data_IF_104063200836
#
_entry.id   IF_104063200836
#
_cell.length_a   1.000
_cell.length_b   1.000
_cell.length_c   1.000
_cell.angle_alpha   90.00
_cell.angle_beta   90.00
_cell.angle_gamma   90.00
#
_symmetry.space_group_name_H-M   'P 1'
#
loop_
_entity.id
_entity.type
_entity.pdbx_description
1 polymer ?
#
# COMPACT_ATOMS: atom_id res chain seq x y z
N UNK A 1 7.43 -28.24 25.30
CA UNK A 1 7.72 -28.45 23.71
C UNK A 1 7.62 -27.43 22.75
N UNK A 2 8.07 -27.82 22.10
CA UNK A 2 8.45 -26.40 20.84
C UNK A 2 7.24 -26.71 19.45
N UNK A 3 6.63 -25.74 19.57
CA UNK A 3 5.47 -26.04 18.95
C UNK A 3 6.27 -25.96 17.12
N UNK A 4 5.63 -26.97 16.41
CA UNK A 4 6.34 -26.99 14.77
C UNK A 4 5.32 -26.10 14.23
N UNK A 5 6.25 -25.30 13.32
CA UNK A 5 5.84 -24.03 12.13
C UNK A 5 4.86 -25.06 11.33
N UNK A 6 4.99 -26.31 11.26
CA UNK A 6 3.91 -26.93 10.43
C UNK A 6 2.70 -27.37 10.75
N UNK A 7 2.53 -26.77 12.50
CA UNK A 7 1.69 -27.37 12.89
C UNK A 7 0.53 -26.21 13.39
N UNK A 8 1.04 -24.79 12.97
CA UNK A 8 0.87 -23.63 13.36
C UNK A 8 -0.80 -23.79 12.19
N UNK A 9 -1.90 -24.12 12.17
CA UNK A 9 -3.31 -23.76 11.18
C UNK A 9 -4.17 -23.06 12.27
N UNK A 10 -4.87 -22.62 11.42
CA UNK A 10 -6.13 -21.87 11.61
C UNK A 10 -7.24 -22.01 10.65
N UNK A 11 -8.40 -22.38 11.21
CA UNK A 11 -9.84 -22.90 10.30
C UNK A 11 -10.44 -21.51 10.22
N UNK A 12 -10.28 -20.79 8.67
CA UNK A 12 -11.01 -19.75 8.75
C UNK A 12 -12.51 -20.01 8.66
N UNK A 13 -13.27 -18.79 9.45
CA UNK A 13 -15.00 -19.48 9.61
C UNK A 13 -15.64 -17.99 9.74
N UNK A 14 -15.39 -17.09 9.20
CA UNK A 14 -15.73 -15.35 9.78
C UNK A 14 -16.48 -15.07 8.96
N UNK A 15 -16.44 -15.30 7.40
CA UNK A 15 -17.16 -14.47 6.62
C UNK A 15 -17.45 -15.63 4.82
N UNK A 16 -18.44 -15.02 4.19
CA UNK A 16 -18.04 -15.65 2.95
C UNK A 16 -18.12 -14.26 1.71
N UNK A 17 -17.87 -14.84 0.69
CA UNK A 17 -17.75 -13.95 -0.52
C UNK A 17 -18.24 -14.53 -1.69
N UNK A 18 -19.66 -14.06 -1.81
CA UNK A 18 -20.37 -14.79 -3.28
C UNK A 18 -20.60 -13.34 -4.49
N UNK A 19 -20.64 -13.97 -5.36
CA UNK A 19 -20.71 -12.76 -6.46
C UNK A 19 -22.27 -11.82 -6.18
N UNK A 20 -23.29 -12.67 -6.04
CA UNK A 20 -24.35 -11.97 -5.57
C UNK A 20 -24.37 -10.85 -4.37
N UNK A 21 -23.68 -11.10 -3.53
CA UNK A 21 -23.41 -10.21 -2.23
C UNK A 21 -21.82 -9.03 -2.96
N UNK A 22 -21.24 -9.24 -3.67
CA UNK A 22 -20.66 -8.26 -3.73
C UNK A 22 -20.84 -7.50 -5.01
N UNK A 23 -20.05 -6.36 -5.18
CA UNK A 23 -20.43 -5.03 -5.90
C UNK A 23 -19.93 -5.81 -6.99
N UNK A 24 -20.46 -5.04 -8.37
CA UNK A 24 -20.28 -4.68 -9.72
C UNK A 24 -18.55 -3.94 -9.86
N UNK A 25 -18.21 -3.23 -9.10
CA UNK A 25 -17.04 -2.27 -9.60
C UNK A 25 -16.17 -2.46 -7.73
N UNK A 26 -14.78 -3.08 -8.28
CA UNK A 26 -13.96 -3.41 -7.25
C UNK A 26 -13.58 -1.92 -6.38
N UNK A 27 -13.94 -1.04 -6.57
CA UNK A 27 -13.50 0.15 -5.74
C UNK A 27 -14.97 0.30 -4.64
N UNK A 28 -15.78 0.00 -5.03
CA UNK A 28 -16.93 -0.15 -3.92
C UNK A 28 -16.93 -1.27 -3.23
N UNK A 29 -16.13 -2.37 -3.61
CA UNK A 29 -15.90 -3.53 -2.62
C UNK A 29 -14.83 -3.48 -2.28
N UNK A 30 -14.25 -2.78 -2.42
CA UNK A 30 -12.47 -2.23 -1.29
C UNK A 30 -13.25 -0.97 -0.44
N UNK A 31 -13.85 -0.11 -0.74
CA UNK A 31 -14.37 0.95 0.12
C UNK A 31 -15.38 0.10 1.13
N UNK A 32 -16.05 -1.03 0.83
CA UNK A 32 -16.72 -1.97 1.80
C UNK A 32 -15.99 -2.39 2.50
N UNK A 33 -15.07 -3.27 2.43
CA UNK A 33 -14.18 -3.52 3.37
C UNK A 33 -13.01 -3.13 3.99
N UNK A 34 -12.86 -1.95 3.69
CA UNK A 34 -11.72 -0.82 3.91
C UNK A 34 -13.10 -0.34 5.58
N UNK A 35 -14.03 0.30 5.04
CA UNK A 35 -14.88 0.86 6.21
C UNK A 35 -15.24 -0.58 6.99
N UNK A 36 -15.73 -1.52 6.85
CA UNK A 36 -15.42 -3.13 7.75
C UNK A 36 -14.37 -2.87 8.67
N UNK A 37 -13.39 -2.79 7.90
CA UNK A 37 -11.67 -3.45 8.39
C UNK A 37 -11.41 -1.86 9.62
N UNK A 38 -12.01 -1.14 9.58
CA UNK A 38 -11.68 0.49 10.45
C UNK A 38 -12.92 0.54 11.35
N UNK A 39 -14.35 -0.03 10.76
CA UNK A 39 -15.27 -0.85 11.90
C UNK A 39 -14.75 -1.96 13.13
N UNK A 40 -14.01 -2.53 12.26
CA UNK A 40 -13.89 -3.78 13.25
C UNK A 40 -12.33 -4.04 14.03
N UNK A 41 -12.30 -2.28 13.99
CA UNK A 41 -10.87 -1.89 14.55
C UNK A 41 -9.50 -2.47 14.24
N UNK A 42 -9.48 -3.18 13.40
CA UNK A 42 -8.08 -4.00 12.65
C UNK A 42 -7.24 -2.96 12.91
N UNK A 43 -5.93 -3.31 13.34
CA UNK A 43 -4.66 -2.39 13.61
C UNK A 43 -3.94 -2.02 12.15
N UNK A 44 -3.88 -0.81 11.86
CA UNK A 44 -3.46 -0.40 11.15
C UNK A 44 -4.42 -0.55 9.46
N UNK A 45 -5.15 -0.31 9.88
CA UNK A 45 -6.44 -1.09 8.50
C UNK A 45 -6.16 -0.52 7.15
N UNK A 46 -5.03 0.38 6.84
CA UNK A 46 -4.75 1.75 5.77
C UNK A 46 -3.16 1.45 5.18
N UNK A 47 -2.43 0.00 6.28
CA UNK A 47 -1.13 0.07 5.82
C UNK A 47 -1.16 -1.37 4.77
N UNK A 48 -0.33 -1.31 3.81
CA UNK A 48 -0.28 -2.29 2.92
C UNK A 48 1.07 -2.40 2.55
N UNK A 49 1.29 -3.73 1.98
CA UNK A 49 2.62 -4.73 1.06
C UNK A 49 2.42 -3.55 -0.46
N UNK A 50 3.60 -2.78 -0.51
CA UNK A 50 3.69 -2.94 -1.89
C UNK A 50 4.98 -3.42 -2.55
N UNK A 51 5.09 -4.22 -3.64
CA UNK A 51 5.40 -5.00 -4.16
C UNK A 51 6.12 -3.86 -5.34
N UNK A 52 7.28 -3.99 -5.69
CA UNK A 52 7.96 -3.23 -6.67
C UNK A 52 9.17 -4.32 -7.78
N UNK A 53 9.32 -4.20 -8.88
CA UNK A 53 10.28 -4.68 -9.40
C UNK A 53 11.34 -3.94 -10.07
N UNK A 54 12.86 -3.89 -9.79
CA UNK A 54 13.90 -3.35 -10.21
C UNK A 54 14.43 -3.70 -11.77
N UNK A 55 15.19 -3.32 -12.38
CA UNK A 55 15.52 -3.68 -13.66
C UNK A 55 17.07 -4.73 -13.39
N UNK A 56 16.88 -5.02 -12.50
CA UNK A 56 17.49 -6.43 -11.85
C UNK A 56 16.26 -7.61 -12.15
N UNK A 57 15.24 -7.42 -12.42
CA UNK A 57 14.12 -8.26 -12.76
C UNK A 57 13.21 -9.11 -11.01
N UNK A 58 14.45 -8.52 -10.22
CA UNK A 58 14.24 -8.89 -8.50
C UNK A 58 13.33 -8.31 -7.75
N UNK A 59 12.15 -8.67 -7.09
CA UNK A 59 11.04 -8.42 -6.60
C UNK A 59 11.69 -8.15 -5.14
N UNK A 60 11.02 -7.10 -4.28
CA UNK A 60 11.07 -6.45 -3.23
C UNK A 60 9.57 -5.74 -2.73
N UNK A 61 9.69 -5.95 -1.82
CA UNK A 61 8.32 -5.67 -0.57
C UNK A 61 8.88 -4.48 0.74
N UNK A 62 7.90 -3.77 0.64
CA UNK A 62 7.76 -2.89 2.12
C UNK A 62 6.15 -2.34 2.12
N UNK A 63 6.29 -2.03 3.32
CA UNK A 63 4.86 -1.54 4.45
C UNK A 63 4.81 0.14 3.66
N UNK A 64 3.60 0.55 3.06
CA UNK A 64 3.25 2.18 2.67
C UNK A 64 1.72 1.82 3.15
N UNK A 65 1.54 3.31 3.87
CA UNK A 65 -0.09 3.72 3.87
C UNK A 65 -0.72 3.93 2.71
N UNK A 66 -2.41 3.81 2.44
CA UNK A 66 -2.87 4.67 1.73
C UNK A 66 -3.36 5.74 2.41
N UNK A 67 -3.17 6.88 1.42
CA UNK A 67 -3.84 8.00 1.36
C UNK A 67 -4.84 8.58 1.18
N UNK A 68 -5.46 7.97 -0.08
CA UNK A 68 -6.60 7.95 -0.84
C UNK A 68 -6.78 6.91 -1.78
N UNK A 69 -8.22 7.22 -2.16
CA UNK A 69 -8.27 5.82 -3.34
C UNK A 69 -9.82 6.59 -3.85
N UNK A 70 -9.35 6.43 -4.85
CA UNK A 70 -10.94 6.97 -5.94
C UNK A 70 -10.87 6.12 -6.96
N UNK A 71 -11.73 6.85 -8.21
CA UNK A 71 -11.59 6.24 -9.83
C UNK A 71 -10.48 6.10 -10.52
N UNK A 72 -9.30 7.02 -10.18
CA UNK A 72 -8.26 7.61 -10.92
C UNK A 72 -7.27 5.68 -10.12
N UNK A 73 -7.43 5.76 -9.12
CA UNK A 73 -6.59 5.10 -7.95
C UNK A 73 -6.28 4.89 -6.82
N UNK A 74 -4.65 4.10 -6.08
CA UNK A 74 -4.70 3.87 -5.26
C UNK A 74 -3.45 5.02 -4.83
N UNK A 75 -3.38 5.87 -4.06
CA UNK A 75 -2.50 6.96 -3.35
C UNK A 75 -1.53 6.70 -2.59
N UNK A 76 -0.30 6.54 -2.36
CA UNK A 76 0.44 6.99 -0.84
C UNK A 76 1.37 7.77 -1.32
N UNK A 77 2.36 8.06 -0.45
CA UNK A 77 3.65 8.86 -0.52
C UNK A 77 4.92 8.81 0.43
N UNK A 78 5.72 8.62 -0.41
CA UNK A 78 7.39 8.44 -0.10
C UNK A 78 8.17 9.37 -0.36
N UNK A 79 9.33 8.82 -0.85
CA UNK A 79 10.74 9.15 -0.72
C UNK A 79 11.21 8.51 -2.42
N UNK A 80 10.93 9.44 -3.80
CA UNK A 80 11.21 8.90 -5.01
C UNK A 80 12.93 8.42 -5.09
N UNK A 81 13.77 9.11 -4.30
CA UNK A 81 14.66 7.86 -4.09
C UNK A 81 15.38 6.83 -3.43
N UNK A 82 14.42 6.87 -2.60
CA UNK A 82 14.09 5.15 -2.30
C UNK A 82 14.60 3.72 -2.76
N UNK A 83 14.44 3.02 -2.80
CA UNK A 83 15.04 1.64 -3.16
C UNK A 83 13.52 1.24 -4.37
N UNK A 84 12.12 1.73 -3.65
CA UNK A 84 11.13 1.52 -4.35
C UNK A 84 10.92 3.01 -4.97
N UNK A 85 11.09 3.83 -5.35
CA UNK A 85 11.31 5.13 -5.83
C UNK A 85 12.06 4.69 -7.12
N UNK A 86 12.93 4.45 -7.25
CA UNK A 86 14.18 3.98 -8.52
C UNK A 86 13.49 3.10 -8.95
N UNK A 87 12.87 1.91 -8.48
CA UNK A 87 12.34 0.59 -8.93
C UNK A 87 11.19 1.19 -9.92
N UNK A 88 10.29 1.88 -9.43
CA UNK A 88 8.68 3.13 -10.20
C UNK A 88 9.67 3.21 -11.20
N UNK A 89 10.49 3.98 -11.29
CA UNK A 89 11.35 5.07 -12.17
C UNK A 89 11.72 3.92 -13.33
N UNK A 90 12.00 2.84 -13.37
CA UNK A 90 12.56 2.40 -14.15
C UNK A 90 11.60 0.95 -14.86
N UNK A 91 10.55 0.40 -13.67
CA UNK A 91 9.14 -0.10 -14.07
C UNK A 91 8.17 0.25 -13.10
N UNK A 92 7.14 0.77 -14.25
CA UNK A 92 5.98 1.65 -12.92
C UNK A 92 5.12 0.31 -13.06
N UNK A 93 4.79 -1.17 -13.36
CA UNK A 93 4.38 -1.97 -12.61
C UNK A 93 4.59 -2.48 -10.88
N UNK A 94 3.43 -2.41 -10.10
CA UNK A 94 3.35 -2.39 -9.30
C UNK A 94 2.46 -3.71 -8.68
N UNK A 95 2.51 -4.50 -7.50
CA UNK A 95 1.21 -4.75 -6.83
C UNK A 95 1.34 -4.18 -5.29
N UNK A 96 -0.49 -4.03 -5.09
CA UNK A 96 -0.25 -3.96 -3.62
C UNK A 96 -1.39 -4.89 -2.49
N UNK A 97 -1.06 -5.42 -1.84
CA UNK A 97 -2.09 -6.16 -0.73
C UNK A 97 -2.55 -5.71 0.55
N UNK A 98 -3.17 -5.81 0.49
CA UNK A 98 -4.24 -5.26 2.31
C UNK A 98 -3.91 -6.77 3.03
N UNK A 99 -4.08 -7.24 4.03
CA UNK A 99 -3.94 -8.23 5.09
C UNK A 99 -4.66 -7.90 5.90
N UNK A 100 -6.11 -8.23 6.53
CA UNK A 100 -6.69 -7.94 7.71
C UNK A 100 -7.09 -9.79 8.06
N UNK A 101 -6.07 -9.72 9.44
CA UNK A 101 -6.15 -11.10 9.89
C UNK A 101 -7.00 -10.98 10.40
N UNK A 102 -7.91 -10.47 11.23
CA UNK A 102 -8.74 -10.37 11.70
C UNK A 102 -10.23 -10.82 11.83
N UNK A 103 -10.44 -10.21 10.24
CA UNK A 103 -11.29 -10.66 9.04
C UNK A 103 -11.07 -11.70 8.28
N UNK A 104 -10.49 -12.51 8.28
CA UNK A 104 -9.46 -13.32 7.19
C UNK A 104 -9.41 -13.09 6.22
N UNK A 105 -9.18 -11.75 6.04
CA UNK A 105 -9.13 -11.25 4.47
C UNK A 105 -8.07 -10.87 4.11
N UNK A 106 -7.92 -10.35 2.31
CA UNK A 106 -6.97 -10.06 1.65
C UNK A 106 -7.32 -9.49 0.58
N UNK A 107 -7.02 -8.24 0.38
CA UNK A 107 -7.22 -7.44 -1.32
C UNK A 107 -5.88 -7.40 -2.02
N UNK A 108 -5.90 -7.92 -2.59
CA UNK A 108 -4.59 -7.73 -4.04
C UNK A 108 -5.13 -6.62 -5.04
N UNK A 109 -4.15 -5.89 -5.26
CA UNK A 109 -4.55 -5.00 -6.69
C UNK A 109 -3.03 -5.15 -7.40
N UNK A 110 -3.02 -4.96 -8.93
CA UNK A 110 -2.05 -4.62 -9.58
C UNK A 110 -2.15 -3.73 -10.14
N UNK A 111 -1.58 -2.98 -10.91
CA UNK A 111 -1.70 -1.71 -12.00
C UNK A 111 -0.56 -0.81 -12.06
N UNK A 112 -0.28 -0.02 -13.16
CA UNK A 112 0.84 0.99 -13.02
C UNK A 112 0.46 2.00 -12.79
N UNK A 113 1.86 2.40 -11.98
CA UNK A 113 1.86 3.60 -11.16
C UNK A 113 2.68 4.62 -11.98
N UNK A 114 1.84 6.18 -11.58
CA UNK A 114 2.34 7.27 -11.77
C UNK A 114 2.24 8.16 -10.83
N UNK A 115 3.46 9.37 -11.09
CA UNK A 115 3.86 10.43 -10.00
C UNK A 115 1.96 11.16 -10.18
N UNK A 116 1.53 11.25 -8.78
CA UNK A 116 0.61 12.41 -8.29
C UNK A 116 1.06 13.95 -9.06
N UNK A 117 0.46 14.92 -8.77
CA UNK A 117 0.73 16.33 -8.81
C UNK A 117 1.69 16.41 -7.85
N UNK A 118 2.09 18.46 -8.50
CA UNK A 118 2.91 18.41 -7.72
C UNK A 118 2.13 18.94 -6.30
N UNK A 119 1.09 20.07 -7.41
CA UNK A 119 -0.22 20.15 -5.83
C UNK A 119 -0.73 19.19 -4.74
N UNK A 120 -0.70 18.02 -5.52
CA UNK A 120 -1.45 16.91 -4.80
C UNK A 120 -0.07 16.61 -3.45
N UNK A 121 0.96 16.63 -4.23
CA UNK A 121 2.02 15.68 -3.03
C UNK A 121 2.41 17.51 -2.19
N UNK A 122 2.37 18.52 -2.42
CA UNK A 122 2.51 19.83 -2.08
C UNK A 122 1.44 19.70 -0.54
N UNK A 123 0.49 19.70 -0.85
CA UNK A 123 -1.14 19.64 0.14
C UNK A 123 -0.66 18.75 0.99
N UNK A 124 -0.96 17.07 0.58
CA UNK A 124 -0.58 16.32 1.42
C UNK A 124 1.00 16.42 2.55
N UNK A 125 1.62 16.93 1.77
CA UNK A 125 3.13 17.17 2.19
C UNK A 125 2.58 18.30 3.65
N UNK A 126 2.31 19.30 3.31
CA UNK A 126 1.77 20.28 4.54
C UNK A 126 0.99 19.97 5.31
N UNK A 127 -0.05 18.55 5.49
CA UNK A 127 -1.24 18.52 6.26
C UNK A 127 -0.11 17.34 7.56
N UNK A 128 1.42 17.26 6.61
CA UNK A 128 1.74 16.12 8.28
C UNK A 128 2.22 16.92 8.96
N UNK A 129 2.70 15.96 10.26
CA UNK A 129 3.25 16.77 11.78
C UNK A 129 4.94 17.15 11.13
N UNK A 130 4.86 18.59 11.62
CA UNK A 130 6.07 19.27 11.46
C UNK A 130 7.47 18.02 11.47
N UNK A 131 7.83 17.49 12.40
CA UNK A 131 8.49 15.88 12.84
C UNK A 131 8.67 15.44 11.40
N UNK A 132 7.46 14.62 11.09
CA UNK A 132 7.51 14.31 9.89
C UNK A 132 8.14 14.69 7.95
N UNK A 133 7.61 16.25 8.51
CA UNK A 133 8.36 16.89 7.32
C UNK A 133 9.84 17.35 7.28
N UNK A 134 10.45 16.95 8.76
CA UNK A 134 11.36 17.74 8.70
C UNK A 134 12.43 15.80 8.27
N UNK A 135 11.83 15.12 8.66
CA UNK A 135 11.77 13.45 8.50
C UNK A 135 12.21 13.14 6.88
N UNK A 136 11.30 13.94 6.45
CA UNK A 136 11.18 13.50 4.90
C UNK A 136 12.68 14.60 4.19
N UNK A 137 13.24 15.41 4.92
CA UNK A 137 14.56 16.11 4.23
C UNK A 137 15.50 15.01 5.12
N UNK A 138 15.57 14.76 6.23
CA UNK A 138 16.69 14.06 6.61
C UNK A 138 17.05 12.75 6.86
N UNK A 139 16.32 11.79 6.04
CA UNK A 139 16.30 10.81 5.60
C UNK A 139 16.69 10.12 4.19
N UNK A 140 17.59 9.87 3.69
CA UNK A 140 18.77 9.26 2.27
C UNK A 140 17.67 8.40 2.56
N UNK A 141 16.66 8.17 2.22
CA UNK A 141 15.82 6.47 2.43
C UNK A 141 16.44 5.27 1.68
N UNK A 142 16.41 4.17 2.39
CA UNK A 142 17.16 3.34 1.68
C UNK A 142 18.64 3.26 1.08
N UNK A 143 19.11 3.87 1.73
CA UNK A 143 20.41 4.19 1.28
C UNK A 143 21.46 3.63 2.73
N UNK A 144 22.65 2.82 2.52
CA UNK A 144 23.63 2.66 4.12
C UNK A 144 23.95 4.00 4.75
N UNK A 145 23.84 3.75 6.20
CA UNK A 145 24.11 5.24 6.67
C UNK A 145 25.00 4.39 7.32
N UNK A 146 26.16 5.53 8.29
CA UNK A 146 27.35 4.84 9.10
C UNK A 146 26.47 4.54 10.38
N UNK A 147 25.90 5.37 10.56
CA UNK A 147 24.54 4.83 12.01
C UNK A 147 23.38 5.70 12.20
N UNK A 148 22.58 5.58 12.98
CA UNK A 148 21.38 6.25 13.71
C UNK A 148 22.06 7.85 14.19
N UNK A 149 23.13 8.22 14.50
CA UNK A 149 22.92 9.24 13.73
C UNK A 149 23.47 10.19 13.32
N UNK A 150 23.72 9.80 12.05
CA UNK A 150 23.09 10.58 10.87
C UNK A 150 21.90 11.23 10.35
N UNK A 151 21.25 10.64 11.02
CA UNK A 151 19.63 10.67 10.77
C UNK A 151 19.37 11.96 11.76
N UNK A 152 19.52 11.74 12.64
CA UNK A 152 19.50 12.74 14.27
C UNK A 152 20.00 14.21 14.01
N UNK A 153 21.31 13.97 13.10
CA UNK A 153 22.43 14.99 12.63
C UNK A 153 21.77 15.84 11.85
N UNK A 154 21.34 15.15 10.80
CA UNK A 154 20.52 15.75 9.74
C UNK A 154 19.12 16.39 9.87
N UNK A 155 17.96 15.37 11.52
CA UNK A 155 16.77 15.78 11.55
C UNK A 155 17.48 17.43 12.27
N UNK A 156 18.50 17.76 13.38
CA UNK A 156 18.24 18.93 13.80
C UNK A 156 19.32 19.62 12.90
N UNK A 157 20.29 19.46 11.57
CA UNK A 157 20.12 20.41 10.74
C UNK A 157 19.14 21.37 9.85
N UNK A 158 17.60 20.37 9.35
CA UNK A 158 16.64 20.36 8.60
C UNK A 158 16.10 21.16 9.80
N UNK A 159 16.14 20.84 10.65
CA UNK A 159 15.22 21.59 11.66
C UNK A 159 15.45 22.84 12.09
N UNK A 160 16.40 22.96 12.56
CA UNK A 160 17.23 24.31 12.40
C UNK A 160 17.30 25.28 10.84
N UNK A 161 17.29 24.79 9.70
CA UNK A 161 17.59 25.50 8.68
C UNK A 161 15.60 25.75 8.60
N UNK A 162 14.76 25.28 8.33
CA UNK A 162 13.51 24.93 7.98
C UNK A 162 12.29 26.08 9.10
N UNK A 163 12.76 25.70 10.57
CA UNK A 163 11.73 26.06 11.87
C UNK A 163 10.49 25.24 11.54
N UNK A 164 9.59 26.15 11.32
CA UNK A 164 8.15 25.85 11.72
C UNK A 164 7.64 25.55 9.99
N UNK A 165 8.07 25.97 8.99
CA UNK A 165 7.66 25.70 7.71
C UNK A 165 9.30 25.29 6.60
N UNK A 166 8.72 23.87 6.78
CA UNK A 166 9.89 23.24 5.98
C UNK A 166 9.18 23.21 4.77
N UNK A 167 9.48 23.24 3.18
CA UNK A 167 8.87 23.59 2.09
C UNK A 167 9.30 21.59 1.53
N UNK A 168 8.57 20.94 0.69
CA UNK A 168 8.42 19.64 0.20
C UNK A 168 9.87 19.43 -0.19
N UNK A 169 10.57 18.43 0.07
CA UNK A 169 11.72 17.74 -0.48
C UNK A 169 11.80 18.09 -2.34
N UNK A 170 12.16 17.94 -3.33
CA UNK A 170 12.33 17.41 -4.56
C UNK A 170 12.15 16.18 -4.58
N UNK A 171 13.02 15.53 -3.86
CA UNK A 171 12.66 13.93 -3.90
C UNK A 171 11.34 13.19 -3.14
N UNK A 172 10.94 13.63 -2.96
CA UNK A 172 9.46 13.58 -2.29
C UNK A 172 7.64 13.87 -2.57
N UNK A 173 7.18 12.82 -2.34
CA UNK A 173 5.57 13.26 -3.13
C UNK A 173 4.58 11.48 -3.34
N UNK A 174 3.48 11.65 -4.07
CA UNK A 174 2.78 10.80 -3.97
C UNK A 174 3.01 10.25 -5.29
N UNK A 175 2.67 8.49 -5.08
CA UNK A 175 2.74 7.91 -6.68
C UNK A 175 0.86 7.62 -6.34
N UNK A 176 0.58 7.23 -7.34
CA UNK A 176 -0.81 6.57 -7.98
C UNK A 176 -0.63 5.22 -8.23
N UNK A 177 -0.89 4.13 -7.93
CA UNK A 177 -1.25 2.97 -8.96
C UNK A 177 -3.03 2.92 -9.69
N UNK A 178 -2.72 2.96 -11.05
CA UNK A 178 -3.89 2.52 -11.89
C UNK A 178 -4.03 1.63 -11.93
N UNK A 179 -5.25 0.87 -11.43
CA UNK A 179 -5.32 -0.92 -11.28
C UNK A 179 -5.73 -1.24 -12.56
N UNK A 180 -5.47 -2.42 -12.95
CA UNK A 180 -6.22 -2.97 -14.00
C UNK A 180 -6.68 -4.49 -13.40
N UNK A 181 -6.36 -4.86 -12.25
CA UNK A 181 -6.97 -5.81 -11.60
C UNK A 181 -7.47 -5.76 -9.90
N UNK A 182 -7.73 -6.47 -9.82
CA UNK A 182 -7.93 -6.68 -8.61
C UNK A 182 -8.40 -7.97 -7.72
N UNK A 183 -7.92 -8.36 -7.16
CA UNK A 183 -8.54 -9.83 -6.17
C UNK A 183 -9.28 -9.54 -4.42
N UNK A 184 -10.30 -10.06 -4.62
CA UNK A 184 -10.43 -10.12 -3.23
C UNK A 184 -10.85 -11.31 -2.49
N UNK A 185 -9.92 -11.60 -1.64
CA UNK A 185 -9.59 -13.08 -1.18
C UNK A 185 -10.50 -13.34 0.28
N UNK A 186 -11.57 -14.20 0.55
CA UNK A 186 -12.24 -14.73 1.84
C UNK A 186 -11.47 -15.63 2.67
N UNK A 187 -11.44 -16.23 4.02
CA UNK A 187 -11.12 -17.22 4.69
C UNK A 187 -12.10 -18.01 4.51
N UNK A 188 -12.67 -19.32 4.12
CA UNK A 188 -13.41 -20.34 4.29
C UNK A 188 -12.32 -21.24 4.60
N UNK A 189 -13.24 -22.70 5.43
CA UNK A 189 -12.93 -24.46 6.07
C UNK A 189 -12.81 -24.75 4.91
N UNK A 190 -11.58 -25.51 4.93
CA UNK A 190 -11.39 -26.63 4.18
C UNK A 190 -10.11 -26.22 3.55
N UNK A 191 -9.85 -24.92 3.31
CA UNK A 191 -8.57 -24.00 2.24
C UNK A 191 -9.87 -23.35 1.17
N UNK A 192 -11.22 -24.28 1.27
CA UNK A 192 -12.04 -23.68 -0.07
C UNK A 192 -12.16 -22.41 -0.30
N UNK A 193 -11.08 -21.71 -0.08
CA UNK A 193 -11.46 -19.80 -0.10
C UNK A 193 -12.07 -19.36 -0.99
N UNK A 194 -13.12 -18.48 -0.15
CA UNK A 194 -13.38 -17.53 -1.91
C UNK A 194 -12.61 -16.57 -2.76
N UNK A 195 -12.43 -16.53 -3.99
CA UNK A 195 -11.70 -15.72 -4.57
C UNK A 195 -12.32 -14.79 -5.19
N UNK A 196 -12.86 -13.86 -5.39
CA UNK A 196 -13.08 -13.20 -6.69
C UNK A 196 -12.16 -12.00 -7.23
N UNK A 197 -11.79 -11.90 -8.69
CA UNK A 197 -11.11 -11.21 -9.38
C UNK A 197 -12.37 -10.30 -10.47
N UNK A 198 -11.56 -9.04 -10.31
CA UNK A 198 -11.96 -8.25 -11.23
C UNK A 198 -10.81 -7.83 -12.31
N UNK A 199 -11.19 -8.01 -13.55
CA UNK A 199 -10.20 -7.36 -14.98
C UNK A 199 -10.52 -6.65 -15.23
N UNK A 200 -9.99 -5.79 -15.74
CA UNK A 200 -10.09 -4.73 -16.25
C UNK A 200 -10.25 -5.12 -18.00
N UNK A 201 -11.53 -4.71 -18.63
CA UNK A 201 -11.55 -4.83 -20.04
C UNK A 201 -11.74 -3.78 -20.75
N UNK A 202 -11.36 -3.26 -21.28
CA UNK A 202 -11.61 -1.71 -22.21
C UNK A 202 -11.63 -1.06 -20.85
N UNK A 203 -12.97 -0.74 -20.85
CA UNK A 203 -13.09 0.07 -19.68
C UNK A 203 -14.32 -0.24 -18.59
N UNK A 204 -15.11 -2.01 -18.65
CA UNK A 204 -15.12 -2.35 -17.79
C UNK A 204 -14.68 -3.17 -16.79
N UNK A 205 -15.35 -3.74 -15.72
CA UNK A 205 -14.52 -4.59 -14.75
C UNK A 205 -15.34 -5.58 -15.28
N UNK A 206 -14.47 -7.20 -15.37
CA UNK A 206 -15.28 -8.16 -15.77
C UNK A 206 -15.04 -8.90 -14.32
N UNK A 207 -15.59 -9.30 -13.59
CA UNK A 207 -15.92 -10.07 -12.21
C UNK A 207 -15.96 -11.64 -12.61
N UNK A 208 -14.77 -12.41 -11.96
CA UNK A 208 -14.72 -14.06 -11.79
C UNK A 208 -13.92 -14.45 -10.78
N UNK A 209 -15.03 -15.48 -10.55
CA UNK A 209 -14.36 -16.56 -9.32
C UNK A 209 -13.19 -17.55 -9.79
N UNK A 210 -11.71 -17.33 -8.52
CA UNK A 210 -11.02 -18.13 -8.87
C UNK A 210 -10.74 -19.22 -8.39
N UNK A 211 -10.71 -20.11 -8.31
CA UNK A 211 -9.98 -21.68 -7.47
C UNK A 211 -9.00 -20.81 -6.53
N UNK A 212 -9.05 -21.63 -5.24
CA UNK A 212 -8.19 -21.72 -4.08
C UNK A 212 -6.75 -22.02 -3.92
#
# INVERSE_FOLDING_TARGET
MTTSIADLRKSYERAELNEDASHAAPLQQFDQWLKEAISAEVPEPNAMTLATVGSDMRPSTRIVLIKGYDERGIVWFTNYDSRKGRQLAGNPYAAIQFHWVELERVVRIEGVVEKVSDEESDEYFHSRPLDSRIGAWASPQSQVISGRSVLVANAAKYGAQFMLKPPRPPHWGGYRLKPYQWEFWQGRKSRLHDRLRYRLDGTDWVRERLAP
#
